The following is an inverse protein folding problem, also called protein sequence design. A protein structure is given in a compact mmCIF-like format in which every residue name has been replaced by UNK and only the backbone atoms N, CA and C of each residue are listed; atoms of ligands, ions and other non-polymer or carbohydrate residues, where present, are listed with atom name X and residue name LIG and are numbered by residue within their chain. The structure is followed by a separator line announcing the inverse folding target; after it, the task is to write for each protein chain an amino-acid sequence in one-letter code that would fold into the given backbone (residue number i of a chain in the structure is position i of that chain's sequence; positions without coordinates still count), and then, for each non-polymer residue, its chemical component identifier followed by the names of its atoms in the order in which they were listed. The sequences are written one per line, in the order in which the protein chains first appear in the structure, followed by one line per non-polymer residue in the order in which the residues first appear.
data_IF_502044771356
#
_entry.id   IF_502044771356
#
_cell.length_a   1.000
_cell.length_b   1.000
_cell.length_c   1.000
_cell.angle_alpha   90.00
_cell.angle_beta   90.00
_cell.angle_gamma   90.00
#
_symmetry.space_group_name_H-M   'P 1'
#
loop_
_entity.id
_entity.type
_entity.pdbx_description
1 polymer ?
#
# COMPACT_ATOMS: atom_id res chain seq x y z
N UNK A 1 80.89 10.01 28.98
CA UNK A 1 80.31 9.07 28.80
C UNK A 1 79.53 7.66 29.06
N UNK A 2 79.77 8.45 30.43
CA UNK A 2 78.42 6.93 31.43
C UNK A 2 77.58 8.08 32.05
N UNK A 3 76.47 8.37 31.60
CA UNK A 3 75.54 9.22 32.19
C UNK A 3 74.16 9.44 31.34
N UNK A 4 74.32 9.73 30.17
CA UNK A 4 73.06 9.98 28.98
C UNK A 4 72.55 8.74 28.67
N UNK A 5 72.65 7.74 29.03
CA UNK A 5 72.23 6.20 28.90
C UNK A 5 71.27 5.92 29.36
N UNK A 6 70.76 6.32 30.84
CA UNK A 6 70.05 5.88 31.57
C UNK A 6 68.35 6.79 31.47
N UNK A 7 68.57 8.07 30.98
CA UNK A 7 67.33 8.50 30.84
C UNK A 7 66.29 8.81 29.80
N UNK A 8 67.35 8.16 28.67
CA UNK A 8 66.62 7.67 27.40
C UNK A 8 65.55 6.30 27.35
N UNK A 9 65.69 5.03 28.36
CA UNK A 9 65.02 4.26 28.58
C UNK A 9 63.75 4.33 29.53
N UNK A 10 63.90 4.84 30.43
CA UNK A 10 62.67 5.05 31.29
C UNK A 10 61.78 6.01 30.41
N UNK A 11 62.25 6.97 29.76
CA UNK A 11 61.78 8.15 28.59
C UNK A 11 60.39 7.50 28.17
N UNK A 12 61.21 6.18 27.26
CA UNK A 12 60.91 5.20 26.44
C UNK A 12 59.47 4.16 26.64
N UNK A 13 59.55 4.32 27.80
CA UNK A 13 58.46 3.08 28.21
C UNK A 13 57.87 3.82 29.07
N UNK A 14 57.10 5.11 29.43
CA UNK A 14 56.67 6.37 30.02
C UNK A 14 55.59 6.48 27.62
N UNK A 15 56.08 6.71 27.43
CA UNK A 15 55.59 6.96 26.42
C UNK A 15 54.97 5.54 25.30
N UNK A 16 55.75 4.65 25.57
CA UNK A 16 54.76 3.39 24.59
C UNK A 16 53.74 2.80 25.74
N UNK A 17 53.58 3.02 26.91
CA UNK A 17 52.37 3.02 28.17
C UNK A 17 51.35 4.23 27.83
N UNK A 18 51.47 5.21 27.41
CA UNK A 18 50.80 6.20 27.13
C UNK A 18 49.94 6.70 26.03
N UNK A 19 51.20 5.88 24.94
CA UNK A 19 49.80 5.54 23.31
C UNK A 19 49.55 4.06 23.13
N UNK A 20 49.57 3.31 24.04
CA UNK A 20 48.91 1.82 24.08
C UNK A 20 47.86 2.18 24.78
N UNK A 21 47.55 3.47 26.14
CA UNK A 21 46.35 3.92 26.58
C UNK A 21 45.88 4.82 25.78
N UNK A 22 46.17 5.90 24.87
CA UNK A 22 45.22 6.25 24.14
C UNK A 22 44.46 5.44 23.03
N UNK A 23 45.71 4.07 22.06
CA UNK A 23 44.86 3.48 21.37
C UNK A 23 43.71 2.52 22.02
N UNK A 24 43.87 1.81 23.50
CA UNK A 24 42.83 1.33 24.06
C UNK A 24 41.77 2.54 24.46
N UNK A 25 42.04 3.50 24.31
CA UNK A 25 40.54 5.01 24.92
C UNK A 25 40.29 5.04 23.30
N UNK A 26 41.15 5.22 22.35
CA UNK A 26 40.62 5.39 20.98
C UNK A 26 39.70 4.31 20.48
N UNK A 27 40.28 2.40 21.01
CA UNK A 27 39.84 1.58 20.78
C UNK A 27 38.35 1.56 21.28
N UNK A 28 38.40 1.76 22.80
CA UNK A 28 37.28 1.60 23.76
C UNK A 28 36.36 2.86 23.05
N UNK A 29 36.65 3.67 22.77
CA UNK A 29 35.67 4.96 22.57
C UNK A 29 35.14 4.76 20.94
N UNK A 30 35.90 3.87 20.29
CA UNK A 30 35.09 3.10 18.91
C UNK A 30 34.05 1.96 19.25
N UNK A 31 34.41 1.47 20.57
CA UNK A 31 33.45 0.09 20.99
C UNK A 31 32.45 1.29 21.56
N UNK A 32 31.97 2.03 22.47
CA UNK A 32 30.84 2.54 22.74
C UNK A 32 30.55 3.51 21.61
N UNK A 33 30.99 4.21 20.58
CA UNK A 33 30.61 4.86 19.66
C UNK A 33 29.88 3.95 18.66
N UNK A 34 30.42 2.01 18.76
CA UNK A 34 29.61 1.20 18.22
C UNK A 34 27.74 0.77 18.70
N UNK A 35 28.06 0.96 19.74
CA UNK A 35 27.32 1.00 20.97
C UNK A 35 26.21 1.46 20.81
N UNK A 36 26.29 2.54 20.41
CA UNK A 36 25.55 3.76 20.59
C UNK A 36 24.71 3.88 18.92
N UNK A 37 25.18 3.36 17.99
CA UNK A 37 24.64 3.21 16.74
C UNK A 37 23.18 2.08 16.35
N UNK A 38 22.46 2.79 16.22
CA UNK A 38 21.38 1.71 15.94
C UNK A 38 21.50 0.36 15.38
N UNK A 39 22.22 0.03 14.59
CA UNK A 39 22.65 -0.94 13.87
C UNK A 39 22.37 -1.84 14.94
N UNK A 40 23.29 -1.13 16.29
CA UNK A 40 23.57 -2.79 17.52
C UNK A 40 22.90 -3.12 18.47
N UNK A 41 21.56 -1.64 18.23
CA UNK A 41 20.30 -1.89 19.56
C UNK A 41 19.78 -3.13 18.12
N UNK A 42 19.52 -2.85 17.33
CA UNK A 42 18.81 -4.25 16.24
C UNK A 42 19.28 -5.21 16.52
N UNK A 43 20.77 -6.15 17.45
CA UNK A 43 21.59 -6.98 17.14
C UNK A 43 20.99 -7.55 18.75
N UNK A 44 19.96 -7.08 19.45
CA UNK A 44 20.90 -7.45 20.83
C UNK A 44 19.69 -7.86 21.79
N UNK A 45 18.08 -8.06 21.25
CA UNK A 45 17.24 -8.54 21.92
C UNK A 45 15.67 -8.37 21.06
N UNK A 46 15.82 -10.30 20.51
CA UNK A 46 14.60 -11.13 20.53
C UNK A 46 14.73 -13.05 20.61
N UNK A 47 14.17 -13.03 21.23
CA UNK A 47 13.97 -14.59 21.55
C UNK A 47 13.79 -15.06 19.83
N UNK A 48 14.58 -16.09 19.42
CA UNK A 48 14.32 -16.42 17.94
C UNK A 48 13.13 -17.03 17.92
N UNK A 49 12.01 -17.44 18.93
CA UNK A 49 10.45 -17.63 18.45
C UNK A 49 9.80 -16.51 18.38
N UNK A 50 10.32 -15.64 19.11
CA UNK A 50 9.19 -14.12 19.17
C UNK A 50 9.18 -13.31 18.10
N UNK A 51 10.11 -13.42 16.94
CA UNK A 51 10.20 -12.38 16.28
C UNK A 51 9.02 -12.38 14.97
N UNK A 52 8.92 -10.85 14.71
CA UNK A 52 7.49 -10.63 13.91
C UNK A 52 7.85 -11.12 12.77
N UNK A 53 9.00 -12.14 11.95
CA UNK A 53 8.91 -13.26 10.72
C UNK A 53 8.60 -14.28 11.36
N UNK A 54 8.81 -14.60 12.26
CA UNK A 54 7.82 -16.01 12.95
C UNK A 54 6.32 -15.70 13.45
N UNK A 55 5.62 -14.56 13.40
CA UNK A 55 4.76 -14.77 14.01
C UNK A 55 3.70 -15.79 13.42
N UNK A 56 3.07 -16.58 13.81
CA UNK A 56 1.95 -17.65 14.02
C UNK A 56 0.58 -17.11 13.54
N UNK A 57 0.24 -17.71 11.90
CA UNK A 57 -0.37 -16.45 11.56
C UNK A 57 -1.53 -17.95 10.83
N UNK A 58 -3.40 -17.44 11.05
CA UNK A 58 -4.15 -18.59 10.40
C UNK A 58 -3.14 -18.84 9.10
N UNK A 59 -3.73 -20.35 8.58
CA UNK A 59 -3.42 -20.77 7.03
C UNK A 59 -3.95 -20.24 6.34
N UNK A 60 -3.87 -19.73 4.98
CA UNK A 60 -4.26 -19.44 3.62
C UNK A 60 -5.80 -19.87 3.96
N UNK A 61 -6.95 -18.97 3.30
CA UNK A 61 -8.40 -19.65 3.35
C UNK A 61 -9.05 -18.95 2.05
N UNK A 62 -7.91 -19.92 0.95
CA UNK A 62 -8.64 -19.62 -0.69
C UNK A 62 -10.09 -19.74 -0.83
N UNK A 63 -10.78 -20.97 -0.13
CA UNK A 63 -12.24 -20.55 -0.35
C UNK A 63 -12.98 -19.82 0.82
N UNK A 64 -12.73 -18.57 1.53
CA UNK A 64 -13.10 -17.69 2.00
C UNK A 64 -14.65 -17.70 1.24
N UNK A 65 -15.53 -17.30 2.06
CA UNK A 65 -16.75 -16.36 2.15
C UNK A 65 -16.98 -15.39 1.26
N UNK A 66 -16.32 -14.46 1.78
CA UNK A 66 -16.14 -12.82 1.72
C UNK A 66 -15.04 -12.41 1.79
N UNK A 67 -14.41 -11.19 1.40
CA UNK A 67 -13.77 -10.44 1.69
C UNK A 67 -13.91 -8.83 2.28
N UNK A 68 -13.31 -8.68 3.12
CA UNK A 68 -13.84 -6.64 2.92
C UNK A 68 -12.85 -6.12 2.86
N UNK A 69 -12.92 -4.97 2.02
CA UNK A 69 -12.18 -4.49 1.57
C UNK A 69 -11.44 -3.19 2.14
N UNK A 70 -10.67 -3.29 2.56
CA UNK A 70 -9.88 -2.24 3.80
C UNK A 70 -8.32 -1.57 3.01
N UNK A 71 -8.60 -0.31 3.51
CA UNK A 71 -7.31 0.54 2.76
C UNK A 71 -6.23 0.67 3.41
N UNK A 72 -4.77 0.35 3.19
CA UNK A 72 -4.04 0.24 3.97
C UNK A 72 -3.49 1.80 4.51
N UNK A 73 -4.16 2.67 3.94
CA UNK A 73 -3.94 4.30 4.61
C UNK A 73 -4.86 4.36 6.49
N UNK A 74 -5.21 3.44 6.32
CA UNK A 74 -6.05 3.15 7.36
C UNK A 74 -5.13 2.49 8.63
N UNK A 75 -3.79 1.95 8.28
CA UNK A 75 -2.89 1.50 9.47
C UNK A 75 -1.42 1.94 9.15
N UNK A 76 -1.19 3.18 8.11
CA UNK A 76 -0.04 3.75 8.17
C UNK A 76 0.24 4.49 9.39
N UNK A 77 1.67 4.53 9.73
CA UNK A 77 2.03 5.13 10.82
C UNK A 77 2.35 6.98 9.76
N UNK A 78 2.33 7.76 10.82
CA UNK A 78 2.38 9.34 10.27
C UNK A 78 4.07 8.99 9.83
N UNK A 79 4.36 10.03 8.61
CA UNK A 79 5.75 10.05 8.25
C UNK A 79 6.29 11.22 8.52
N UNK A 80 7.53 11.53 9.35
CA UNK A 80 7.99 12.72 9.62
C UNK A 80 8.37 13.36 8.40
N UNK A 81 8.50 14.34 8.19
CA UNK A 81 8.42 15.69 7.06
C UNK A 81 10.33 15.61 6.43
N UNK A 82 11.25 15.79 7.39
CA UNK A 82 12.76 15.32 6.47
C UNK A 82 12.65 13.52 6.68
N UNK A 83 12.52 13.14 7.11
CA UNK A 83 12.49 11.58 6.66
C UNK A 83 11.72 11.23 5.16
N UNK A 84 10.66 11.98 5.01
CA UNK A 84 9.60 12.16 3.25
C UNK A 84 10.51 12.81 2.24
N UNK A 85 11.78 13.88 2.85
CA UNK A 85 12.39 14.68 1.70
C UNK A 85 13.22 13.87 1.57
N UNK A 86 13.95 13.00 2.28
CA UNK A 86 14.97 12.06 2.33
C UNK A 86 14.68 11.21 1.51
N UNK A 87 13.82 10.81 1.68
CA UNK A 87 13.07 9.43 0.94
C UNK A 87 12.98 9.79 -0.81
N UNK A 88 12.24 10.92 -0.62
CA UNK A 88 11.68 11.71 -1.88
C UNK A 88 13.38 12.13 -2.90
N UNK A 89 14.08 11.95 -2.25
CA UNK A 89 15.76 12.44 -2.84
C UNK A 89 16.07 10.98 -2.91
N UNK A 90 15.75 9.68 -2.30
CA UNK A 90 16.51 8.84 -2.71
C UNK A 90 15.83 8.02 -4.27
N UNK A 91 14.47 8.49 -4.20
CA UNK A 91 13.49 8.29 -5.44
C UNK A 91 13.71 8.67 -6.73
N UNK A 92 14.11 10.16 -6.40
CA UNK A 92 14.14 10.64 -7.70
C UNK A 92 15.56 10.65 -7.94
N UNK A 93 16.59 10.43 -7.02
CA UNK A 93 17.56 10.03 -7.84
C UNK A 93 18.00 8.05 -7.71
N UNK A 94 17.01 7.05 -7.46
CA UNK A 94 16.67 5.85 -7.91
C UNK A 94 16.38 5.70 -9.51
N UNK A 95 15.57 6.65 -9.70
CA UNK A 95 14.56 6.79 -10.73
C UNK A 95 14.89 7.81 -11.65
N UNK A 96 15.86 8.51 -11.73
CA UNK A 96 16.41 9.21 -12.75
C UNK A 96 16.82 8.49 -13.85
N UNK A 97 15.92 8.27 -15.35
CA UNK A 97 15.72 7.66 -16.38
C UNK A 97 17.00 8.11 -17.36
N UNK A 98 18.05 9.04 -16.69
CA UNK A 98 18.92 9.84 -17.38
C UNK A 98 20.16 8.91 -17.30
N UNK A 99 20.32 8.41 -16.05
CA UNK A 99 21.24 7.85 -15.39
C UNK A 99 21.03 6.38 -15.11
N UNK A 100 22.14 5.78 -15.93
CA UNK A 100 22.07 3.99 -16.27
C UNK A 100 21.97 3.56 -14.97
N UNK A 101 22.00 2.86 -15.00
CA UNK A 101 22.01 2.24 -13.51
C UNK A 101 23.28 1.84 -12.60
N UNK A 102 24.09 1.12 -13.66
CA UNK A 102 25.08 1.34 -13.09
C UNK A 102 26.07 2.36 -12.74
N UNK A 103 25.87 3.76 -13.39
CA UNK A 103 26.04 5.21 -12.89
C UNK A 103 25.50 6.05 -11.95
N UNK A 104 24.60 4.92 -10.98
CA UNK A 104 23.60 5.87 -9.92
C UNK A 104 24.91 5.80 -8.63
N UNK A 105 24.76 6.62 -7.76
CA UNK A 105 25.19 6.92 -6.65
C UNK A 105 24.35 5.92 -5.67
N UNK A 106 24.26 4.52 -5.57
CA UNK A 106 23.75 3.57 -4.54
C UNK A 106 24.51 3.74 -3.16
N UNK A 107 25.34 4.36 -3.51
CA UNK A 107 25.79 4.43 -2.01
C UNK A 107 24.99 5.85 -1.39
N UNK A 108 24.66 6.90 -1.70
CA UNK A 108 23.84 8.07 -1.55
C UNK A 108 23.11 7.48 -1.25
N UNK A 109 22.31 6.98 -2.31
CA UNK A 109 20.80 6.17 -2.27
C UNK A 109 20.44 5.64 -1.38
N UNK A 110 20.95 4.34 -0.36
CA UNK A 110 21.04 3.59 0.52
C UNK A 110 21.34 4.90 2.11
N UNK A 111 22.28 5.60 2.08
CA UNK A 111 22.53 6.39 3.09
C UNK A 111 20.97 7.34 3.45
N UNK A 112 20.52 7.81 2.10
CA UNK A 112 19.26 8.76 1.73
C UNK A 112 17.70 7.97 2.52
N UNK A 113 17.99 6.55 2.12
CA UNK A 113 16.70 5.55 2.56
C UNK A 113 17.23 5.00 3.90
N UNK A 114 18.46 4.95 4.61
CA UNK A 114 18.47 4.75 5.95
C UNK A 114 18.28 5.46 6.50
N UNK A 115 18.62 7.18 6.61
CA UNK A 115 18.15 8.54 7.24
C UNK A 115 16.71 8.15 7.22
N UNK A 116 16.23 8.14 6.18
CA UNK A 116 14.24 7.82 6.42
C UNK A 116 14.20 6.55 7.35
N UNK A 117 14.40 5.56 6.76
CA UNK A 117 13.81 3.94 7.70
C UNK A 117 14.27 4.37 9.08
N UNK A 118 15.71 5.33 9.47
CA UNK A 118 15.97 5.09 11.02
C UNK A 118 15.08 6.25 11.80
N UNK A 119 13.92 7.21 10.83
CA UNK A 119 12.85 7.96 11.17
C UNK A 119 11.55 7.25 11.05
N UNK A 120 11.57 5.96 11.50
CA UNK A 120 9.89 5.35 10.94
C UNK A 120 9.16 5.21 9.71
N UNK A 121 10.36 6.07 8.70
CA UNK A 121 9.55 6.19 7.54
C UNK A 121 9.50 4.93 6.54
N UNK A 122 8.14 4.10 6.80
CA UNK A 122 7.83 2.79 6.23
C UNK A 122 8.27 2.27 4.54
N UNK A 123 8.06 3.08 3.91
CA UNK A 123 8.57 3.07 2.52
C UNK A 123 9.89 3.15 2.42
N UNK A 124 11.05 3.65 3.19
CA UNK A 124 12.19 3.57 3.00
C UNK A 124 12.77 2.41 3.59
N UNK A 125 11.82 2.01 4.74
CA UNK A 125 12.35 0.49 5.25
C UNK A 125 12.18 -0.73 4.24
N UNK A 126 11.15 -0.04 3.60
CA UNK A 126 11.05 -1.22 2.49
C UNK A 126 11.76 -1.21 1.15
N UNK A 127 12.10 -0.04 0.96
CA UNK A 127 13.05 -0.03 -0.25
C UNK A 127 14.46 0.17 0.42
N UNK A 128 14.42 0.01 1.59
CA UNK A 128 15.85 0.06 1.75
C UNK A 128 16.30 -1.46 2.01
N UNK A 129 15.24 -2.20 2.14
CA UNK A 129 15.18 -4.47 2.87
C UNK A 129 15.54 -4.24 1.48
N UNK A 130 15.12 -4.15 0.42
CA UNK A 130 14.38 -4.45 -1.03
C UNK A 130 16.08 -4.65 -1.70
N UNK A 131 16.62 -2.67 -1.43
CA UNK A 131 18.13 -2.67 -2.02
C UNK A 131 19.29 -3.36 -1.68
N UNK A 132 18.99 -3.75 0.29
CA UNK A 132 20.62 -4.40 0.46
C UNK A 132 20.26 -5.75 0.09
N UNK A 133 19.12 -6.06 -0.35
CA UNK A 133 18.86 -8.01 -1.00
C UNK A 133 19.20 -7.83 -3.10
N UNK A 134 19.87 -6.20 -3.68
CA UNK A 134 19.92 -6.50 -4.46
C UNK A 134 20.96 -6.94 -5.23
N UNK A 135 21.68 -6.89 -6.52
CA UNK A 135 22.74 -6.53 -6.87
C UNK A 135 23.68 -5.45 -6.77
N UNK A 136 23.09 -4.64 -6.38
CA UNK A 136 23.56 -3.17 -6.95
C UNK A 136 24.58 -2.53 -5.34
N UNK A 137 25.77 -2.21 -5.71
CA UNK A 137 27.06 -1.95 -4.71
C UNK A 137 26.67 -0.67 -3.70
N UNK A 138 25.93 -1.39 -2.61
CA UNK A 138 25.82 -0.79 -1.58
C UNK A 138 26.85 -1.07 -0.33
N UNK A 139 26.32 -0.20 0.67
CA UNK A 139 27.24 -0.59 1.88
C UNK A 139 27.22 -1.45 2.56
N UNK A 140 25.92 -2.47 2.47
CA UNK A 140 25.65 -3.50 3.53
C UNK A 140 24.69 -4.72 2.44
N UNK A 141 25.10 -5.79 2.22
CA UNK A 141 24.60 -6.54 1.24
C UNK A 141 23.87 -7.56 2.26
N UNK A 142 23.43 -7.73 3.28
CA UNK A 142 23.20 -8.79 5.18
C UNK A 142 22.03 -8.86 4.48
N UNK A 143 20.89 -10.23 4.16
CA UNK A 143 19.82 -10.31 3.90
C UNK A 143 19.25 -10.34 5.53
N UNK A 144 19.48 -10.70 6.93
CA UNK A 144 19.45 -10.52 7.90
C UNK A 144 18.87 -9.34 8.56
N UNK A 145 19.85 -8.08 7.66
CA UNK A 145 19.85 -6.72 7.82
C UNK A 145 18.27 -6.65 7.19
N UNK A 146 18.07 -6.90 6.17
CA UNK A 146 16.59 -6.87 5.30
C UNK A 146 15.56 -7.17 5.96
N UNK A 147 15.74 -8.21 6.25
CA UNK A 147 14.91 -8.70 7.24
C UNK A 147 14.20 -7.84 8.13
N UNK A 148 15.03 -7.29 9.07
CA UNK A 148 14.61 -6.67 10.65
C UNK A 148 14.62 -5.50 9.99
N UNK A 149 14.65 -4.67 8.98
CA UNK A 149 14.17 -3.76 8.55
C UNK A 149 12.51 -3.65 8.22
N UNK A 150 12.71 -4.76 7.53
CA UNK A 150 10.72 -5.27 7.12
C UNK A 150 10.39 -5.71 8.93
N UNK A 151 10.98 -6.01 9.53
CA UNK A 151 9.85 -6.31 10.78
C UNK A 151 9.93 -5.42 11.56
N UNK A 152 10.74 -4.25 11.19
CA UNK A 152 10.55 -3.03 12.03
C UNK A 152 9.47 -2.56 12.00
N UNK A 153 9.25 -1.94 10.23
CA UNK A 153 7.85 -1.67 9.56
C UNK A 153 6.33 -2.65 9.82
N UNK A 154 6.67 -3.98 10.00
CA UNK A 154 5.67 -4.70 10.43
C UNK A 154 5.00 -4.22 12.00
N UNK A 155 6.19 -4.46 12.85
CA UNK A 155 5.80 -3.79 14.14
C UNK A 155 4.91 -2.07 14.40
N UNK A 156 5.37 -1.61 12.92
CA UNK A 156 4.66 -0.12 12.70
C UNK A 156 3.15 -0.59 12.10
N UNK A 157 2.67 -1.59 12.05
CA UNK A 157 1.55 -2.55 11.52
C UNK A 157 1.56 -1.65 9.61
N UNK A 158 2.30 -1.61 9.34
CA UNK A 158 2.53 -1.50 7.72
C UNK A 158 2.36 -2.61 7.02
N UNK A 159 1.00 -2.47 6.33
CA UNK A 159 0.16 -3.52 5.87
C UNK A 159 1.09 -4.49 4.29
N UNK A 160 1.80 -3.24 4.26
CA UNK A 160 3.30 -3.90 2.70
C UNK A 160 4.32 -4.24 3.70
N UNK A 161 4.42 -4.09 4.80
CA UNK A 161 5.83 -4.94 5.19
C UNK A 161 5.34 -6.68 6.09
N UNK A 162 4.12 -6.95 5.73
CA UNK A 162 3.73 -8.25 6.25
C UNK A 162 3.54 -9.07 4.64
N UNK A 163 3.15 -8.40 3.67
CA UNK A 163 3.07 -8.64 2.01
C UNK A 163 4.92 -8.67 1.75
N UNK A 164 5.62 -7.73 2.26
CA UNK A 164 7.34 -8.32 1.83
C UNK A 164 7.82 -9.59 2.97
N UNK A 165 7.18 -9.45 4.10
CA UNK A 165 7.37 -10.91 4.41
C UNK A 165 7.10 -11.81 4.23
N UNK A 166 5.83 -11.93 3.59
CA UNK A 166 5.63 -13.24 2.43
C UNK A 166 6.07 -13.66 1.41
N UNK A 167 6.42 -12.50 0.78
CA UNK A 167 8.14 -12.41 -0.46
C UNK A 167 8.78 -13.24 0.32
N UNK A 168 9.40 -12.64 1.48
CA UNK A 168 10.94 -13.95 1.69
C UNK A 168 10.31 -14.98 2.44
N UNK A 169 9.48 -15.31 2.78
CA UNK A 169 9.16 -16.44 3.00
C UNK A 169 9.31 -17.46 1.77
N UNK A 170 8.36 -16.91 0.62
CA UNK A 170 8.33 -17.55 -0.76
C UNK A 170 9.65 -18.09 -1.00
N UNK A 171 10.73 -16.73 -1.09
CA UNK A 171 11.98 -16.87 -1.62
C UNK A 171 12.84 -17.89 -0.82
N UNK A 172 12.36 -18.28 0.16
CA UNK A 172 13.53 -19.04 1.28
C UNK A 172 14.34 -17.73 1.92
N UNK A 173 14.20 -16.59 2.29
CA UNK A 173 15.31 -15.93 2.52
C UNK A 173 14.93 -15.96 4.27
N UNK A 174 14.04 -15.89 4.44
CA UNK A 174 13.25 -16.41 6.03
C UNK A 174 14.05 -17.73 6.10
N UNK A 175 15.03 -18.00 6.46
CA UNK A 175 15.23 -19.64 7.32
C UNK A 175 13.84 -20.31 7.57
N UNK A 176 13.58 -21.30 6.88
CA UNK A 176 12.47 -22.34 7.16
C UNK A 176 11.06 -21.31 6.96
N UNK A 177 11.40 -20.52 5.98
CA UNK A 177 9.97 -20.23 5.21
C UNK A 177 9.91 -21.36 3.83
N UNK A 178 7.80 -20.95 3.62
CA UNK A 178 7.84 -21.56 2.41
C UNK A 178 6.57 -21.20 1.97
N UNK A 179 6.03 -21.84 0.87
CA UNK A 179 4.71 -21.28 0.28
C UNK A 179 3.62 -21.26 1.41
N UNK A 180 3.38 -21.84 2.48
CA UNK A 180 2.58 -22.35 3.25
C UNK A 180 2.71 -21.15 4.10
N UNK A 181 3.76 -20.42 4.93
CA UNK A 181 3.83 -19.41 5.64
C UNK A 181 3.65 -18.17 4.66
N UNK A 182 4.00 -18.32 3.64
CA UNK A 182 4.00 -17.35 2.62
C UNK A 182 2.77 -16.16 2.59
N UNK A 183 2.05 -17.53 2.16
CA UNK A 183 0.41 -17.20 1.41
C UNK A 183 0.00 -17.04 2.89
N UNK A 184 -0.04 -17.03 4.26
CA UNK A 184 -0.56 -16.81 5.19
C UNK A 184 -0.21 -15.55 5.70
N UNK A 185 1.25 -15.31 5.33
CA UNK A 185 1.55 -13.69 5.66
C UNK A 185 1.02 -12.47 4.34
N UNK A 186 0.67 -13.21 3.11
CA UNK A 186 -0.34 -12.34 1.88
C UNK A 186 -1.33 -12.22 2.58
N UNK A 187 -2.22 -13.38 3.17
CA UNK A 187 -3.61 -13.01 3.61
C UNK A 187 -3.42 -11.94 4.56
N UNK A 188 -2.67 -12.26 5.60
CA UNK A 188 -2.78 -10.94 6.49
C UNK A 188 -2.37 -9.58 6.19
N UNK A 189 -1.63 -9.36 4.96
CA UNK A 189 -1.05 -7.98 4.62
C UNK A 189 -2.35 -7.73 4.05
N UNK A 190 -3.15 -8.71 2.93
CA UNK A 190 -4.36 -7.82 2.21
C UNK A 190 -5.55 -8.06 3.03
N UNK A 191 -5.41 -8.72 4.07
CA UNK A 191 -7.14 -8.19 5.37
C UNK A 191 -6.41 -7.47 5.63
N UNK A 192 -4.77 -6.72 5.51
CA UNK A 192 -4.86 -5.36 6.38
C UNK A 192 -5.00 -4.03 5.36
N UNK A 193 -5.44 -4.18 3.84
CA UNK A 193 -5.13 -3.66 3.11
C UNK A 193 -4.18 -3.39 2.06
N UNK A 194 -3.31 -4.19 2.27
CA UNK A 194 -1.96 -4.20 1.09
C UNK A 194 -2.45 -4.13 -0.09
N UNK A 195 -2.12 -3.28 -1.15
CA UNK A 195 -2.66 -3.32 -2.24
C UNK A 195 -1.88 -4.32 -3.23
N UNK A 196 -1.02 -4.49 -2.80
CA UNK A 196 0.27 -5.29 -3.73
C UNK A 196 -0.31 -6.99 -3.17
N UNK A 197 -0.38 -7.08 -2.00
CA UNK A 197 -1.26 -8.60 -1.53
C UNK A 197 -2.64 -8.43 -2.01
N UNK A 198 -3.14 -7.64 -1.71
CA UNK A 198 -4.77 -7.94 -2.46
C UNK A 198 -4.92 -8.05 -4.40
N UNK A 199 -3.51 -7.60 -4.98
CA UNK A 199 -3.49 -7.89 -6.37
C UNK A 199 -2.89 -9.34 -6.35
N UNK A 200 -1.97 -9.31 -5.84
CA UNK A 200 -0.93 -10.76 -5.80
C UNK A 200 -2.26 -12.31 -5.35
N UNK A 201 -3.00 -11.94 -4.18
CA UNK A 201 -4.09 -12.94 -3.81
C UNK A 201 -5.42 -13.32 -4.98
N UNK A 202 -5.22 -11.85 -5.33
CA UNK A 202 -6.66 -11.67 -6.31
C UNK A 202 -6.45 -12.45 -7.40
N UNK A 203 -5.21 -12.34 -8.27
CA UNK A 203 -4.79 -12.92 -9.08
C UNK A 203 -4.67 -14.06 -9.18
N UNK A 204 -4.33 -14.94 -7.65
CA UNK A 204 -4.14 -16.32 -7.56
C UNK A 204 -5.68 -17.20 -7.41
N UNK A 205 -7.02 -16.16 -7.22
CA UNK A 205 -8.20 -16.71 -6.82
C UNK A 205 -8.83 -16.59 -8.14
N UNK A 206 -8.03 -15.95 -8.96
CA UNK A 206 -8.96 -15.56 -10.42
C UNK A 206 -9.58 -17.44 -11.32
N UNK A 207 -8.53 -18.16 -10.76
CA UNK A 207 -9.12 -19.57 -12.04
C UNK A 207 -10.50 -20.42 -11.49
N UNK A 208 -10.84 -20.45 -12.42
CA UNK A 208 -11.78 -21.80 -12.80
C UNK A 208 -12.04 -23.09 -12.22
N UNK A 209 -10.77 -23.38 -11.42
CA UNK A 209 -10.86 -24.69 -11.10
C UNK A 209 -9.39 -24.59 -9.72
N UNK A 210 -9.47 -25.34 -8.79
CA UNK A 210 -8.20 -25.15 -7.51
C UNK A 210 -6.81 -26.01 -8.52
N UNK A 211 -5.76 -25.48 -8.63
CA UNK A 211 -4.47 -26.40 -8.53
C UNK A 211 -3.75 -25.48 -7.23
N UNK A 212 -3.79 -25.96 -5.91
CA UNK A 212 -3.20 -25.85 -5.00
C UNK A 212 -1.06 -25.89 -5.42
N UNK A 213 -1.01 -27.14 -5.94
CA UNK A 213 0.41 -26.96 -6.83
C UNK A 213 0.92 -26.47 -7.41
N UNK A 214 0.22 -25.16 -8.35
CA UNK A 214 0.66 -24.21 -9.01
C UNK A 214 0.29 -22.94 -8.61
N UNK A 215 -0.24 -22.91 -7.50
CA UNK A 215 -0.33 -21.80 -6.28
C UNK A 215 -1.79 -21.07 -6.71
N UNK A 216 -2.69 -21.68 -7.43
CA UNK A 216 -4.09 -20.94 -7.65
C UNK A 216 -5.16 -22.00 -7.34
N UNK A 217 -6.67 -21.20 -6.68
CA UNK A 217 -7.73 -21.41 -6.49
C UNK A 217 -8.62 -21.05 -7.26
N UNK A 218 -9.64 -21.61 -7.35
CA UNK A 218 -11.71 -21.00 -7.30
C UNK A 218 -12.10 -20.28 -6.33
N UNK A 219 -12.05 -19.02 -6.57
CA UNK A 219 -12.52 -18.02 -5.81
C UNK A 219 -12.50 -16.77 -6.72
N UNK A 220 -13.59 -16.30 -7.65
CA UNK A 220 -13.42 -15.55 -8.70
C UNK A 220 -14.00 -14.20 -8.15
N UNK A 221 -15.10 -14.42 -7.18
CA UNK A 221 -15.95 -13.62 -6.20
C UNK A 221 -15.09 -12.65 -5.39
N UNK A 222 -14.60 -13.27 -4.30
CA UNK A 222 -13.35 -12.85 -3.57
C UNK A 222 -12.05 -11.99 -4.73
N UNK A 223 -11.90 -12.75 -5.44
CA UNK A 223 -10.51 -12.45 -5.93
C UNK A 223 -11.40 -11.15 -6.81
N UNK A 224 -12.34 -10.83 -7.07
CA UNK A 224 -12.79 -9.60 -7.99
C UNK A 224 -12.47 -8.75 -7.00
N UNK A 225 -13.04 -9.22 -5.67
CA UNK A 225 -13.35 -7.80 -4.59
C UNK A 225 -12.09 -7.90 -3.93
N UNK A 226 -10.66 -8.48 -4.22
CA UNK A 226 -9.59 -8.24 -3.72
C UNK A 226 -8.83 -7.04 -5.04
N UNK A 227 -9.11 -7.26 -6.00
CA UNK A 227 -8.93 -6.73 -6.88
C UNK A 227 -9.25 -4.98 -7.03
N UNK A 228 -10.99 -5.15 -7.02
CA UNK A 228 -10.89 -3.69 -7.02
C UNK A 228 -11.18 -2.88 -5.90
N UNK A 229 -10.64 -3.42 -4.63
CA UNK A 229 -9.97 -3.00 -3.67
C UNK A 229 -8.75 -2.31 -3.97
N UNK A 230 -7.80 -2.89 -4.37
CA UNK A 230 -6.49 -2.33 -4.67
C UNK A 230 -6.60 -1.39 -5.74
N UNK A 231 -7.19 -1.77 -6.76
CA UNK A 231 -7.25 -0.86 -7.86
C UNK A 231 -7.84 0.82 -7.02
N UNK A 232 -8.79 0.53 -6.33
CA UNK A 232 -9.45 1.57 -5.70
C UNK A 232 -8.38 2.42 -4.79
N UNK A 233 -7.41 1.62 -4.39
CA UNK A 233 -5.91 2.21 -3.55
C UNK A 233 -5.02 3.18 -4.21
N UNK A 234 -5.07 2.97 -6.07
CA UNK A 234 -4.86 3.28 -7.15
C UNK A 234 -3.43 2.80 -7.24
N UNK A 235 -3.16 1.14 -7.18
CA UNK A 235 -2.52 0.07 -7.63
C UNK A 235 -2.83 0.01 -8.62
N UNK A 236 -2.36 0.33 -9.67
CA UNK A 236 -3.09 0.10 -11.41
C UNK A 236 -2.65 -1.30 -11.62
N UNK A 237 -1.49 -2.00 -11.63
CA UNK A 237 -1.56 -3.31 -11.53
C UNK A 237 -2.28 -4.11 -11.50
N UNK A 238 -3.39 -4.16 -10.20
CA UNK A 238 -5.01 -4.75 -10.38
C UNK A 238 -6.05 -4.51 -11.77
N UNK A 239 -5.67 -3.92 -12.29
CA UNK A 239 -6.83 -3.58 -13.82
C UNK A 239 -6.40 -4.78 -14.71
N UNK A 240 -5.11 -4.82 -14.70
CA UNK A 240 -4.51 -6.24 -15.82
C UNK A 240 -4.97 -7.39 -15.25
N UNK A 241 -5.57 -7.82 -14.10
CA UNK A 241 -5.94 -9.17 -13.85
C UNK A 241 -7.48 -8.97 -13.56
N UNK A 242 -8.10 -7.36 -13.50
CA UNK A 242 -9.89 -7.45 -13.46
C UNK A 242 -10.11 -7.20 -15.15
N UNK A 243 -9.31 -7.04 -16.17
CA UNK A 243 -9.45 -7.01 -17.15
C UNK A 243 -10.01 -8.56 -17.78
N UNK A 244 -9.66 -9.65 -17.42
CA UNK A 244 -9.44 -11.14 -17.83
C UNK A 244 -10.55 -11.42 -16.90
N UNK A 245 -11.12 -11.43 -15.63
CA UNK A 245 -12.47 -11.34 -15.20
C UNK A 245 -13.61 -10.23 -15.64
N UNK A 246 -13.52 -9.37 -16.24
CA UNK A 246 -14.21 -8.23 -16.89
C UNK A 246 -14.66 -8.93 -18.24
N UNK A 247 -13.83 -9.24 -18.63
CA UNK A 247 -13.97 -10.06 -20.17
C UNK A 247 -14.55 -11.18 -20.61
N UNK A 248 -14.63 -12.25 -19.30
CA UNK A 248 -15.07 -13.02 -19.32
C UNK A 248 -16.28 -13.30 -20.16
N UNK A 249 -17.26 -12.55 -19.77
CA UNK A 249 -18.58 -12.82 -20.63
C UNK A 249 -18.73 -12.94 -22.27
N UNK A 250 -17.28 -11.97 -22.61
CA UNK A 250 -17.29 -11.74 -24.46
C UNK A 250 -17.98 -10.78 -24.87
N UNK A 251 -19.23 -10.24 -24.19
CA UNK A 251 -19.73 -9.64 -24.95
C UNK A 251 -19.50 -8.03 -25.85
N UNK A 252 -19.47 -7.43 -25.94
CA UNK A 252 -18.96 -6.18 -26.60
C UNK A 252 -19.04 -5.32 -25.17
N UNK A 253 -19.95 -5.42 -24.29
CA UNK A 253 -20.04 -4.57 -23.12
C UNK A 253 -18.87 -4.69 -22.18
N UNK A 254 -18.66 -6.11 -21.91
CA UNK A 254 -17.71 -6.77 -21.48
C UNK A 254 -16.30 -6.37 -21.98
N UNK A 255 -16.21 -6.63 -23.11
CA UNK A 255 -15.05 -5.58 -23.50
C UNK A 255 -14.65 -4.60 -23.59
N UNK A 256 -15.52 -3.83 -23.73
CA UNK A 256 -15.40 -2.68 -23.37
C UNK A 256 -15.21 -1.94 -21.95
N UNK A 257 -15.79 -2.89 -20.94
CA UNK A 257 -15.12 -2.80 -19.85
C UNK A 257 -14.00 -2.94 -19.64
N UNK A 258 -13.33 -4.38 -20.39
CA UNK A 258 -12.23 -4.51 -19.87
C UNK A 258 -11.27 -3.68 -20.40
N UNK A 259 -11.30 -3.03 -21.89
CA UNK A 259 -10.66 -2.27 -21.99
C UNK A 259 -10.34 -0.88 -20.98
N UNK A 260 -12.09 -0.41 -20.79
CA UNK A 260 -11.65 0.77 -19.81
C UNK A 260 -11.14 0.47 -18.69
N UNK A 261 -10.93 -0.52 -17.86
CA UNK A 261 -10.28 -1.02 -16.42
C UNK A 261 -8.68 -1.23 -17.19
N UNK A 262 -8.18 -1.27 -17.69
CA UNK A 262 -6.90 -0.91 -18.28
C UNK A 262 -6.08 0.15 -18.90
N UNK A 263 -7.15 0.60 -19.14
CA UNK A 263 -6.91 2.51 -19.16
C UNK A 263 -6.84 3.04 -17.94
N UNK A 264 -7.35 2.86 -17.13
CA UNK A 264 -7.11 3.27 -15.88
C UNK A 264 -6.29 2.43 -15.46
N UNK A 265 -5.99 1.30 -15.27
CA UNK A 265 -4.62 0.39 -14.62
C UNK A 265 -3.26 1.77 -15.32
N UNK A 266 -3.73 1.84 -16.21
CA UNK A 266 -2.29 2.94 -17.32
C UNK A 266 -2.07 4.28 -16.31
N UNK A 267 -3.47 4.93 -16.13
CA UNK A 267 -3.44 6.39 -15.44
C UNK A 267 -2.74 6.03 -14.43
N UNK A 268 -3.00 4.96 -14.03
CA UNK A 268 -2.71 4.51 -12.35
C UNK A 268 -0.99 4.04 -12.37
N UNK A 269 -0.20 4.17 -13.60
CA UNK A 269 0.93 4.03 -13.87
C UNK A 269 1.44 2.37 -13.67
N UNK A 270 0.15 1.61 -14.54
CA UNK A 270 0.80 0.33 -14.83
C UNK A 270 1.02 0.25 -16.22
N UNK A 271 2.34 -0.20 -16.31
CA UNK A 271 3.26 -0.34 -17.42
C UNK A 271 2.78 -1.69 -18.57
N UNK A 272 2.24 -2.58 -17.49
CA UNK A 272 1.68 -3.66 -17.98
C UNK A 272 0.09 -3.55 -18.79
N UNK A 273 -0.94 -2.79 -18.22
CA UNK A 273 -2.05 -1.95 -19.05
C UNK A 273 -1.48 -1.36 -20.10
N UNK A 274 -0.57 -0.43 -20.01
CA UNK A 274 -0.64 -0.32 -21.37
C UNK A 274 -0.35 -0.72 -22.35
N UNK A 275 1.20 -1.87 -22.12
CA UNK A 275 1.33 -3.05 -23.06
C UNK A 275 0.28 -3.49 -23.58
N UNK A 276 -0.75 -3.91 -23.15
CA UNK A 276 -1.75 -5.06 -23.48
C UNK A 276 -2.26 -3.66 -24.09
N UNK A 277 -3.03 -3.19 -23.67
CA UNK A 277 -4.25 -2.14 -23.97
C UNK A 277 -3.18 -1.70 -25.83
N UNK A 278 -1.50 -1.27 -26.14
CA UNK A 278 -1.23 -1.60 -27.04
C UNK A 278 -0.90 -2.82 -27.80
N UNK A 279 -1.11 -3.59 -27.08
CA UNK A 279 -0.96 -4.97 -27.86
C UNK A 279 -2.30 -5.61 -28.64
N UNK A 280 -3.76 -4.93 -28.00
CA UNK A 280 -4.99 -4.70 -28.49
C UNK A 280 -4.98 -4.35 -29.71
N UNK A 281 -4.28 -2.70 -29.78
CA UNK A 281 -4.76 -1.81 -30.70
C UNK A 281 -3.73 -2.25 -32.02
N UNK A 282 -2.90 -3.36 -31.92
CA UNK A 282 -1.74 -4.37 -33.07
C UNK A 282 -2.52 -5.06 -33.75
N UNK A 283 -3.61 -5.70 -32.84
CA UNK A 283 -4.49 -7.03 -33.23
C UNK A 283 -4.18 -8.18 -32.62
N UNK A 284 -4.03 -7.91 -31.49
CA UNK A 284 -3.80 -9.33 -30.29
C UNK A 284 -5.30 -9.74 -30.65
N UNK A 285 -5.86 -11.49 -30.66
CA UNK A 285 -6.69 -11.81 -30.28
C UNK A 285 -7.73 -11.45 -31.69
N UNK A 286 -7.28 -10.82 -32.61
CA UNK A 286 -8.04 -10.53 -33.81
C UNK A 286 -8.24 -11.37 -34.55
N UNK A 287 -7.55 -12.50 -34.67
CA UNK A 287 -7.73 -13.73 -35.31
C UNK A 287 -8.89 -14.99 -35.16
N UNK A 288 -8.59 -14.93 -33.82
CA UNK A 288 -9.33 -15.93 -33.16
C UNK A 288 -10.66 -15.41 -31.93
N UNK A 289 -10.68 -14.19 -32.60
CA UNK A 289 -12.18 -13.53 -32.03
C UNK A 289 -12.04 -12.81 -30.57
N UNK A 290 -11.04 -13.26 -29.87
CA UNK A 290 -11.01 -12.60 -28.30
C UNK A 290 -10.17 -11.46 -28.47
N UNK A 291 -10.29 -10.81 -28.84
CA UNK A 291 -9.74 -9.41 -29.14
C UNK A 291 -10.74 -8.51 -28.50
N UNK A 292 -9.97 -7.56 -27.29
CA UNK A 292 -11.24 -6.41 -26.86
C UNK A 292 -11.80 -5.08 -27.44
N UNK A 293 -10.75 -5.17 -28.53
CA UNK A 293 -10.75 -3.27 -29.57
C UNK A 293 -11.51 -3.99 -30.40
N UNK A 294 -11.09 -4.99 -30.95
CA UNK A 294 -11.77 -5.67 -32.28
C UNK A 294 -11.48 -5.39 -33.75
N UNK A 295 -10.49 -4.35 -33.57
CA UNK A 295 -9.56 -3.67 -34.81
C UNK A 295 -8.00 -3.60 -34.58
N UNK A 296 -7.67 -2.85 -35.94
CA UNK A 296 -6.11 -2.72 -35.70
C UNK A 296 -5.86 -0.74 -36.15
N UNK A 297 -5.44 -0.25 -34.18
CA UNK A 297 -5.14 0.88 -34.90
C UNK A 297 -3.34 1.24 -34.13
N UNK A 298 -2.70 1.17 -35.14
CA UNK A 298 -1.50 1.61 -35.30
C UNK A 298 -0.97 2.31 -34.16
N UNK A 299 -1.30 3.71 -34.74
CA UNK A 299 -0.81 4.92 -34.51
C UNK A 299 -1.30 4.63 -32.73
N UNK A 300 -1.96 4.22 -32.37
CA UNK A 300 -2.75 4.22 -30.85
C UNK A 300 -1.99 3.17 -30.24
N UNK A 301 -1.81 1.76 -31.20
CA UNK A 301 -1.15 0.90 -30.41
C UNK A 301 0.47 1.27 -30.35
N UNK A 302 0.93 2.39 -31.05
CA UNK A 302 2.39 2.87 -31.08
C UNK A 302 2.21 4.17 -29.59
N UNK A 303 1.22 5.08 -29.74
CA UNK A 303 1.71 5.74 -28.35
C UNK A 303 1.49 5.04 -26.95
N UNK A 304 0.57 4.00 -26.85
CA UNK A 304 0.35 3.17 -25.80
C UNK A 304 2.05 2.36 -25.58
N UNK A 305 2.59 1.74 -26.41
CA UNK A 305 3.90 1.37 -26.14
C UNK A 305 4.71 1.99 -25.55
N UNK A 306 5.26 3.57 -25.94
CA UNK A 306 6.08 4.50 -25.78
C UNK A 306 5.40 4.77 -24.13
N UNK A 307 4.30 4.69 -23.48
CA UNK A 307 3.50 5.20 -22.46
C UNK A 307 4.04 3.90 -21.53
N UNK A 308 3.89 2.99 -22.16
CA UNK A 308 4.46 1.29 -21.63
C UNK A 308 5.76 1.75 -20.97
N UNK A 309 6.37 1.71 -22.07
CA UNK A 309 7.89 1.94 -22.07
C UNK A 309 8.58 2.96 -20.59
N UNK A 310 7.72 4.03 -20.42
CA UNK A 310 8.11 4.99 -19.53
C UNK A 310 7.85 4.53 -18.22
N UNK A 311 6.48 3.77 -18.24
CA UNK A 311 5.76 3.36 -16.95
C UNK A 311 6.09 2.59 -16.12
N UNK A 312 7.04 1.64 -17.15
CA UNK A 312 8.04 0.52 -16.54
C UNK A 312 9.57 1.00 -16.02
N UNK A 313 10.33 2.20 -16.76
CA UNK A 313 11.10 2.94 -15.95
C UNK A 313 10.69 4.13 -14.55
N UNK A 314 9.69 4.21 -14.21
CA UNK A 314 9.30 4.60 -13.29
C UNK A 314 8.81 3.88 -12.42
N UNK A 315 8.50 2.40 -12.50
CA UNK A 315 8.12 1.46 -11.55
C UNK A 315 6.60 1.66 -11.19
N UNK A 316 5.61 2.29 -11.55
CA UNK A 316 4.55 2.77 -11.28
C UNK A 316 4.50 3.85 -10.41
N UNK A 317 5.44 4.44 -10.17
CA UNK A 317 5.11 5.85 -9.34
C UNK A 317 4.51 7.29 -9.86
N UNK A 318 4.96 7.27 -11.47
CA UNK A 318 4.53 8.00 -12.46
C UNK A 318 2.86 7.31 -12.53
N UNK A 319 2.25 8.89 -12.20
CA UNK A 319 0.37 8.51 -12.59
C UNK A 319 0.39 9.88 -13.71
N UNK A 320 -0.76 9.17 -14.51
CA UNK A 320 -1.06 10.23 -15.98
C UNK A 320 -1.85 9.94 -15.88
N UNK A 321 -2.83 10.80 -14.89
CA UNK A 321 -4.43 10.85 -14.54
C UNK A 321 -5.10 11.79 -15.84
N UNK A 322 -4.55 12.36 -16.67
CA UNK A 322 -4.85 13.09 -17.71
C UNK A 322 -4.13 12.36 -18.90
N UNK A 323 -4.04 10.93 -18.93
CA UNK A 323 -4.16 10.18 -20.29
C UNK A 323 -4.78 10.19 -21.42
N UNK A 324 -6.55 10.47 -20.78
CA UNK A 324 -7.37 10.70 -22.02
C UNK A 324 -7.39 11.65 -22.63
N UNK A 325 -6.79 12.77 -22.43
CA UNK A 325 -6.84 13.77 -23.22
C UNK A 325 -5.94 13.75 -24.13
N UNK A 326 -4.91 12.80 -24.14
CA UNK A 326 -3.89 12.55 -25.64
C UNK A 326 -4.01 10.91 -25.75
N UNK A 327 -4.91 10.39 -25.28
CA UNK A 327 -4.68 8.75 -25.71
C UNK A 327 -6.33 8.24 -25.25
N UNK A 328 -7.29 9.55 -25.74
CA UNK A 328 -8.40 8.57 -25.00
C UNK A 328 -9.14 7.59 -26.39
N UNK A 329 -9.69 6.31 -25.33
CA UNK A 329 -10.40 5.28 -25.66
C UNK A 329 -11.53 5.59 -26.89
N UNK A 330 -11.24 5.21 -28.44
CA UNK A 330 -12.36 4.75 -29.19
C UNK A 330 -13.67 4.62 -27.79
N UNK A 331 -14.65 5.54 -29.16
CA UNK A 331 -15.06 6.02 -30.55
C UNK A 331 -13.96 7.19 -30.95
N UNK A 332 -13.31 7.95 -29.75
CA UNK A 332 -12.34 9.67 -30.15
C UNK A 332 -11.15 8.84 -30.97
N UNK A 333 -11.57 9.96 -31.55
CA UNK A 333 -9.85 10.31 -32.14
C UNK A 333 -8.77 10.73 -31.83
N UNK A 334 -7.76 10.37 -32.17
CA UNK A 334 -6.26 10.54 -31.25
C UNK A 334 -5.90 12.32 -31.66
N UNK A 335 -5.98 13.06 -30.40
CA UNK A 335 -5.45 14.28 -30.83
C UNK A 335 -4.05 14.17 -31.83
N UNK A 336 -3.54 15.13 -32.29
CA UNK A 336 -2.40 15.49 -33.27
C UNK A 336 -1.52 15.33 -32.25
N UNK A 337 -0.15 14.90 -32.45
CA UNK A 337 0.86 14.66 -31.83
C UNK A 337 2.16 14.90 -32.61
N UNK A 338 3.15 15.16 -31.79
CA UNK A 338 4.43 15.68 -32.74
C UNK A 338 5.31 14.73 -32.91
N UNK A 339 5.51 13.91 -32.43
CA UNK A 339 6.06 12.43 -32.35
C UNK A 339 6.86 12.25 -31.01
N UNK A 340 6.97 13.75 -30.55
CA UNK A 340 7.88 13.57 -28.60
C UNK A 340 7.31 13.03 -27.85
N UNK A 341 7.76 11.70 -27.33
CA UNK A 341 7.44 11.01 -26.10
C UNK A 341 7.40 11.95 -24.83
N UNK A 342 8.12 12.76 -24.90
CA UNK A 342 7.85 13.93 -23.62
C UNK A 342 7.07 14.84 -23.49
N UNK A 343 6.47 15.85 -24.95
CA UNK A 343 5.23 16.41 -24.89
C UNK A 343 4.20 15.14 -24.51
N UNK A 344 4.02 13.64 -24.86
CA UNK A 344 2.81 12.76 -24.57
C UNK A 344 2.42 12.97 -22.88
N UNK A 345 3.96 12.85 -22.18
CA UNK A 345 4.02 12.39 -20.96
C UNK A 345 3.69 13.69 -20.13
N UNK A 346 3.89 14.67 -20.41
CA UNK A 346 3.64 16.62 -20.12
C UNK A 346 2.23 16.76 -20.42
N UNK A 347 1.79 16.17 -21.21
CA UNK A 347 0.25 16.86 -21.10
C UNK A 347 -0.70 15.43 -20.20
N UNK A 348 0.20 14.29 -20.07
CA UNK A 348 -0.84 13.50 -19.61
C UNK A 348 -0.75 13.21 -18.01
N UNK A 349 0.18 13.46 -17.73
CA UNK A 349 0.25 14.00 -15.93
C UNK A 349 -0.15 15.36 -15.44
N UNK A 350 -0.68 15.65 -14.47
CA UNK A 350 -1.46 16.27 -13.93
C UNK A 350 -0.73 17.89 -14.13
N UNK A 351 -1.92 19.00 -13.73
CA UNK A 351 -1.47 20.04 -14.24
C UNK A 351 -0.98 21.00 -13.06
N UNK A 352 0.06 20.88 -11.99
CA UNK A 352 0.20 20.83 -10.34
C UNK A 352 -0.66 22.40 -9.81
N UNK A 353 -0.03 21.69 -8.30
CA UNK A 353 0.40 21.32 -7.70
C UNK A 353 -0.29 20.27 -6.78
N UNK A 354 0.55 18.78 -6.21
CA UNK A 354 -0.49 18.07 -5.09
C UNK A 354 -0.89 18.86 -3.93
N UNK A 355 -2.58 18.18 -3.31
CA UNK A 355 -3.09 18.63 -2.07
C UNK A 355 -1.89 19.08 -0.98
N UNK A 356 -2.16 20.12 -0.72
CA UNK A 356 -1.54 21.08 0.59
C UNK A 356 -2.10 20.30 2.01
N UNK A 357 -1.36 19.01 2.52
CA UNK A 357 -2.13 18.48 3.65
C UNK A 357 -3.44 17.20 3.61
N UNK A 358 -2.84 16.28 4.82
CA UNK A 358 -3.92 15.09 4.79
C UNK A 358 -5.45 15.50 4.74
N UNK A 359 -6.29 16.09 3.94
CA UNK A 359 -8.01 15.69 3.86
C UNK A 359 -7.96 14.46 3.89
N UNK A 360 -8.04 13.90 5.67
CA UNK A 360 -8.71 12.84 5.37
C UNK A 360 -9.98 12.34 5.13
N UNK A 361 -10.76 12.25 3.80
CA UNK A 361 -12.08 11.25 4.08
C UNK A 361 -11.73 10.20 3.32
N UNK A 362 -12.92 9.03 3.46
CA UNK A 362 -12.79 7.80 3.55
C UNK A 362 -12.43 7.28 2.14
N UNK A 363 -12.23 7.98 1.11
CA UNK A 363 -12.38 7.43 -0.20
C UNK A 363 -11.25 8.53 -1.23
N UNK A 364 -10.44 7.38 -1.23
CA UNK A 364 -9.20 8.34 -2.37
C UNK A 364 -9.54 9.01 -3.95
N UNK A 365 -8.56 9.91 -4.12
CA UNK A 365 -9.17 10.33 -5.53
C UNK A 365 -9.18 9.49 -6.61
N UNK A 366 -8.76 8.36 -6.88
CA UNK A 366 -8.69 7.15 -7.44
C UNK A 366 -10.07 6.35 -7.17
N UNK A 367 -10.28 6.16 -6.61
CA UNK A 367 -11.75 5.58 -5.45
C UNK A 367 -12.40 6.21 -6.51
N UNK A 368 -12.71 7.84 -6.01
CA UNK A 368 -13.85 8.18 -6.67
C UNK A 368 -13.68 8.35 -8.24
N UNK A 369 -12.81 8.44 -8.99
CA UNK A 369 -12.92 8.48 -10.56
C UNK A 369 -13.13 6.87 -11.05
N UNK A 370 -12.71 6.26 -10.90
CA UNK A 370 -13.34 4.78 -11.01
C UNK A 370 -14.83 4.57 -10.62
N UNK A 371 -15.43 4.75 -9.45
CA UNK A 371 -16.42 4.81 -9.39
C UNK A 371 -17.32 5.64 -10.59
N UNK A 372 -17.15 6.61 -10.33
CA UNK A 372 -17.88 7.64 -11.61
C UNK A 372 -17.48 7.12 -13.28
N UNK A 373 -16.53 6.25 -13.23
CA UNK A 373 -16.75 5.51 -14.42
C UNK A 373 -16.96 4.10 -14.71
N UNK A 374 -17.82 3.83 -13.30
CA UNK A 374 -18.41 2.50 -13.24
C UNK A 374 -17.99 1.19 -13.42
N UNK A 375 -16.65 0.92 -12.89
CA UNK A 375 -15.84 0.28 -12.84
C UNK A 375 -15.56 -0.49 -11.56
N UNK A 376 -15.91 0.02 -10.05
CA UNK A 376 -15.52 -0.64 -9.38
C UNK A 376 -17.42 -1.29 -9.04
N UNK A 377 -17.45 -2.00 -8.93
CA UNK A 377 -19.03 -2.51 -7.89
C UNK A 377 -19.28 -1.40 -7.48
N UNK A 378 -20.34 -0.96 -7.34
CA UNK A 378 -21.02 -0.22 -6.49
C UNK A 378 -21.07 -1.55 -5.28
N UNK A 379 -19.94 -1.76 -4.26
CA UNK A 379 -20.13 -1.70 -2.78
C UNK A 379 -21.21 -1.09 -2.51
N UNK A 380 -22.80 -2.05 -2.25
CA UNK A 380 -23.86 -1.07 -1.59
C UNK A 380 -23.48 -0.21 -0.47
N UNK A 381 -23.07 1.00 -0.96
CA UNK A 381 -22.86 2.02 0.09
C UNK A 381 -23.74 1.57 1.33
N UNK A 382 -22.91 1.00 2.25
CA UNK A 382 -24.14 1.10 3.55
C UNK A 382 -24.65 3.02 4.21
N UNK A 383 -25.59 3.32 3.32
CA UNK A 383 -26.02 4.79 3.54
C UNK A 383 -24.67 4.71 4.88
N UNK A 384 -24.32 6.54 4.83
CA UNK A 384 -23.79 6.78 6.16
C UNK A 384 -24.73 6.84 7.23
N UNK A 385 -24.40 5.70 8.77
CA UNK A 385 -24.87 5.72 9.62
C UNK A 385 -25.68 7.26 10.11
N UNK A 386 -27.07 6.71 9.72
CA UNK A 386 -27.55 8.26 10.27
C UNK A 386 -26.92 8.39 11.22
N UNK A 387 -26.62 9.98 11.87
CA UNK A 387 -26.36 11.10 12.71
C UNK A 387 -27.08 11.61 13.01
N UNK A 388 -27.22 12.01 14.42
CA UNK A 388 -28.37 13.05 14.71
C UNK A 388 -27.02 13.73 16.23
N UNK A 389 -27.70 14.88 16.09
CA UNK A 389 -27.07 15.69 17.35
C UNK A 389 -28.30 15.72 18.77
N UNK A 390 -27.87 14.87 20.08
CA UNK A 390 -28.68 15.20 21.51
C UNK A 390 -29.30 16.19 21.34
N UNK A 391 -29.03 17.03 20.56
CA UNK A 391 -30.24 18.51 20.97
C UNK A 391 -30.84 18.24 20.05
N UNK A 392 -30.92 17.97 18.74
CA UNK A 392 -31.91 17.60 18.13
C UNK A 392 -33.53 16.42 18.42
N UNK A 393 -34.93 16.08 17.79
CA UNK A 393 -35.42 14.94 17.52
C UNK A 393 -34.76 13.79 16.66
N UNK A 394 -35.23 12.62 17.48
CA UNK A 394 -34.84 11.56 16.78
C UNK A 394 -35.41 11.89 15.13
N UNK A 395 -34.68 11.28 14.47
CA UNK A 395 -35.00 11.53 12.70
C UNK A 395 -36.03 10.15 12.54
N UNK A 396 -35.66 8.96 13.13
CA UNK A 396 -35.92 7.82 12.83
C UNK A 396 -35.72 6.54 13.90
N UNK A 397 -37.21 5.94 14.21
CA UNK A 397 -37.19 5.13 15.22
C UNK A 397 -35.91 3.62 15.47
N UNK A 398 -35.16 3.00 16.70
CA UNK A 398 -33.85 2.15 16.27
C UNK A 398 -33.17 2.43 17.23
N UNK A 399 -31.76 0.97 17.30
CA UNK A 399 -30.88 1.61 18.21
C UNK A 399 -29.86 2.71 17.90
N UNK A 400 -29.64 3.47 18.99
CA UNK A 400 -28.42 4.43 18.72
C UNK A 400 -27.33 4.37 19.48
N UNK A 401 -26.25 4.66 18.99
CA UNK A 401 -25.23 4.44 20.28
C UNK A 401 -24.90 6.19 20.10
N UNK A 402 -24.33 6.44 21.54
CA UNK A 402 -24.37 8.10 21.77
C UNK A 402 -22.73 8.27 21.79
N UNK A 403 -22.00 9.06 21.31
CA UNK A 403 -20.58 9.67 21.66
C UNK A 403 -20.23 10.96 22.05
N UNK A 404 -19.20 11.53 22.65
CA UNK A 404 -18.65 13.12 23.28
C UNK A 404 -17.52 12.59 21.66
N UNK A 405 -17.10 14.03 21.70
CA UNK A 405 -15.59 14.34 20.81
C UNK A 405 -14.49 13.30 22.03
N UNK A 406 -13.47 13.19 21.14
CA UNK A 406 -12.25 12.45 22.00
C UNK A 406 -11.76 13.27 22.70
N UNK A 407 -11.99 14.68 22.68
CA UNK A 407 -11.43 15.85 23.89
C UNK A 407 -11.95 16.20 25.06
N UNK A 408 -13.15 15.71 24.89
CA UNK A 408 -14.06 15.70 25.73
C UNK A 408 -13.81 15.08 27.30
N UNK A 409 -13.75 15.73 28.20
CA UNK A 409 -12.96 15.25 29.28
C UNK A 409 -13.55 13.68 30.12
N UNK A 410 -14.75 13.57 29.99
CA UNK A 410 -15.86 12.17 30.10
C UNK A 410 -15.65 11.47 29.02
N UNK A 411 -14.98 11.50 27.67
CA UNK A 411 -15.19 10.92 27.38
C UNK A 411 -14.42 9.52 27.06
N UNK A 412 -13.75 9.36 27.68
CA UNK A 412 -12.86 8.17 28.31
C UNK A 412 -14.52 7.17 29.06
N UNK A 413 -15.32 7.77 30.24
CA UNK A 413 -16.31 7.35 30.41
C UNK A 413 -17.37 7.14 30.03
N UNK A 414 -17.85 7.79 28.85
CA UNK A 414 -19.10 8.29 28.20
C UNK A 414 -18.69 7.06 26.97
N UNK A 415 -17.77 7.05 25.98
CA UNK A 415 -17.74 6.96 24.47
C UNK A 415 -17.81 4.92 24.79
N UNK A 416 -18.23 4.16 25.45
CA UNK A 416 -18.39 3.25 26.06
C UNK A 416 -19.25 2.08 24.43
N UNK A 417 -18.96 1.15 24.36
CA UNK A 417 -19.51 0.28 23.31
C UNK A 417 -21.11 -0.09 23.97
N UNK A 418 -21.17 0.08 25.33
CA UNK A 418 -22.61 -0.57 25.81
C UNK A 418 -23.59 0.70 25.75
N UNK A 419 -23.16 2.12 25.44
CA UNK A 419 -24.09 3.28 25.62
C UNK A 419 -25.21 2.97 24.44
N UNK A 420 -25.97 2.23 23.80
CA UNK A 420 -26.69 2.23 23.55
C UNK A 420 -28.20 2.31 24.06
N UNK A 421 -28.78 3.05 23.22
CA UNK A 421 -30.54 3.52 23.27
C UNK A 421 -31.21 3.15 22.45
N UNK A 422 -32.68 2.45 22.52
CA UNK A 422 -33.37 2.60 21.81
C UNK A 422 -34.30 3.60 21.87
N UNK A 423 -34.38 5.01 20.39
CA UNK A 423 -35.11 6.04 20.79
C UNK A 423 -36.24 6.29 19.35
N UNK A 424 -37.60 5.91 19.85
CA UNK A 424 -38.27 6.42 18.81
C UNK A 424 -37.98 7.66 17.77
N UNK A 425 -39.21 7.25 16.57
CA UNK A 425 -38.74 8.64 15.74
C UNK A 425 -39.56 10.08 16.43
N UNK A 426 -38.95 10.92 16.40
CA UNK A 426 -39.34 12.56 16.93
C UNK A 426 -39.50 12.43 18.42
N UNK A 427 -39.12 11.31 18.96
CA UNK A 427 -38.79 11.55 20.29
C UNK A 427 -37.15 12.09 20.62
N UNK A 428 -36.87 13.16 22.11
CA UNK A 428 -35.75 13.22 22.32
C UNK A 428 -34.50 12.02 22.64
N UNK A 429 -33.68 12.34 22.34
CA UNK A 429 -33.09 11.38 22.92
C UNK A 429 -32.51 11.27 24.54
N UNK A 430 -31.78 10.37 24.84
CA UNK A 430 -31.23 10.67 26.54
C UNK A 430 -30.39 11.66 27.29
N UNK A 431 -30.61 12.53 27.75
CA UNK A 431 -29.88 13.19 28.18
C UNK A 431 -29.20 12.85 29.59
N UNK A 432 -27.53 12.43 29.02
CA UNK A 432 -26.58 12.13 30.39
C UNK A 432 -26.95 12.54 30.95
N UNK A 433 -27.22 14.25 31.66
CA UNK A 433 -27.41 14.77 32.60
C UNK A 433 -28.25 13.62 33.85
N UNK A 434 -29.47 13.08 33.16
CA UNK A 434 -30.30 12.39 33.98
C UNK A 434 -29.11 11.10 34.53
N UNK A 435 -28.14 10.96 34.06
CA UNK A 435 -26.97 9.62 34.93
C UNK A 435 -25.95 10.31 35.73
N UNK A 436 -26.34 11.25 36.10
CA UNK A 436 -25.09 12.27 36.49
C UNK A 436 -23.64 12.61 35.97
N UNK A 437 -23.61 12.35 34.18
CA UNK A 437 -22.86 12.41 33.76
C UNK A 437 -22.97 14.07 33.00
N UNK A 438 -22.34 15.52 33.54
CA UNK A 438 -21.94 16.53 33.10
C UNK A 438 -21.76 16.97 32.23
N UNK A 439 -22.38 16.25 31.27
CA UNK A 439 -22.57 16.44 29.83
C UNK A 439 -23.66 16.52 29.16
N UNK A 440 -23.55 17.94 28.30
CA UNK A 440 -24.59 18.37 27.50
C UNK A 440 -24.74 17.69 26.40
N UNK A 441 -26.39 17.31 25.79
CA UNK A 441 -27.01 16.42 25.11
C UNK A 441 -26.57 17.31 23.67
N UNK A 442 -26.53 18.75 23.57
CA UNK A 442 -25.64 19.37 22.09
C UNK A 442 -24.44 18.43 21.94
N UNK A 443 -23.67 18.43 22.86
CA UNK A 443 -21.89 17.76 22.46
C UNK A 443 -22.22 16.14 22.49
N UNK A 444 -23.49 15.71 22.71
CA UNK A 444 -23.40 14.18 22.41
C UNK A 444 -24.24 14.40 20.80
N UNK A 445 -23.28 13.06 20.30
CA UNK A 445 -23.67 12.70 18.69
C UNK A 445 -24.25 11.13 19.00
N UNK A 446 -25.39 11.17 18.14
CA UNK A 446 -25.94 9.67 18.30
C UNK A 446 -26.03 8.88 16.69
N UNK A 447 -25.03 7.85 16.92
CA UNK A 447 -25.19 6.87 15.60
C UNK A 447 -26.28 5.99 15.51
N UNK A 448 -26.46 5.76 14.49
CA UNK A 448 -28.01 4.86 14.08
C UNK A 448 -27.67 3.58 14.19
N UNK A 449 -27.99 2.13 14.93
CA UNK A 449 -27.37 1.23 14.55
C UNK A 449 -28.19 0.05 14.13
N UNK A 450 -29.37 0.71 13.85
CA UNK A 450 -30.63 -0.30 13.20
C UNK A 450 -31.97 -0.37 13.79
N UNK A 451 -32.93 -1.01 13.91
CA UNK A 451 -34.23 -1.31 14.36
C UNK A 451 -34.24 -2.82 14.79
N UNK A 452 -34.87 -3.24 15.78
CA UNK A 452 -34.76 -4.73 16.21
C UNK A 452 -36.13 -4.94 15.22
N UNK A 453 -37.05 -4.92 14.65
CA UNK A 453 -37.85 -4.89 13.48
C UNK A 453 -37.60 -4.78 12.60
N UNK A 454 -36.44 -4.46 11.70
CA UNK A 454 -36.72 -4.11 10.29
C UNK A 454 -36.62 -5.08 9.63
N UNK A 455 -37.21 -5.77 8.59
CA UNK A 455 -37.16 -7.07 7.87
C UNK A 455 -35.87 -6.28 7.10
N UNK A 456 -34.58 -7.19 7.36
CA UNK A 456 -33.62 -7.08 6.60
C UNK A 456 -34.24 -7.66 4.92
N UNK A 457 -34.15 -6.48 4.10
CA UNK A 457 -34.37 -7.00 2.66
C UNK A 457 -32.85 -7.10 2.40
N UNK A 458 -32.51 -8.57 2.47
CA UNK A 458 -31.33 -9.32 1.78
C UNK A 458 -32.69 -10.42 1.29
N UNK A 459 -31.84 -10.52 -0.25
CA UNK A 459 -32.65 -11.93 -1.08
C UNK A 459 -33.72 -11.77 -1.74
N UNK A 460 -34.10 -10.72 -2.72
CA UNK A 460 -34.65 -10.66 -4.11
C UNK A 460 -33.92 -10.48 -5.51
N UNK A 461 -32.99 -11.39 -5.53
CA UNK A 461 -32.43 -11.35 -6.76
C UNK A 461 -34.30 -11.74 -7.57
N UNK A 462 -34.37 -10.90 -7.94
CA UNK A 462 -35.00 -11.14 -9.43
C UNK A 462 -34.24 -11.56 -10.65
N UNK A 463 -34.33 -13.10 -10.79
CA UNK A 463 -34.01 -14.09 -11.98
C UNK A 463 -35.10 -13.43 -13.08
N UNK A 464 -34.71 -12.18 -13.54
CA UNK A 464 -35.20 -12.04 -15.00
C UNK A 464 -34.86 -11.96 -16.34
N UNK A 465 -34.09 -12.71 -17.17
CA UNK A 465 -33.89 -13.10 -18.11
C UNK A 465 -33.07 -11.31 -19.06
#
# INVERSE_FOLDING_TARGET
MKLERCLSHTYMKFARVRYLFSLWLLFAMTQAALAESPIHQLMTAMSSSDSPRYTKLPLFAPHRKDFTCVYQEQHLPPVDPQAELWFQQALASELDPNIYWEDKDWRKIYQLYQQAAERNHWKAMLNLAALILSGYPVPVRDPEMAIRWVEKAMQLEVPDAWDTMGVYHMKGIVKGGDATSAYAFFQKAADMGSPSAQTFLGAALNAGWDNPGSGFWANISVATKMLECSLAQGYGDAADELEFIYAAPRTPEARLRAVTVLQEGAKLGSAKCASLLGSQFRGMGLSDGKSLVGYVDKARAERYSKISDILEWYEGTLKLPNLDKVLPLPPAALPKWDGDVQTLIDAAKAVTPPPTSPAHPSQSEPHAALTKAGLLRQLADRPEPLRCNGGLKCPQSGIWEARVAAAHPLAALYNRWDRQAFVEKEASFPDPRQQHLDISAHDVRWTWLGSPNQLRVADVYDIAL
#
